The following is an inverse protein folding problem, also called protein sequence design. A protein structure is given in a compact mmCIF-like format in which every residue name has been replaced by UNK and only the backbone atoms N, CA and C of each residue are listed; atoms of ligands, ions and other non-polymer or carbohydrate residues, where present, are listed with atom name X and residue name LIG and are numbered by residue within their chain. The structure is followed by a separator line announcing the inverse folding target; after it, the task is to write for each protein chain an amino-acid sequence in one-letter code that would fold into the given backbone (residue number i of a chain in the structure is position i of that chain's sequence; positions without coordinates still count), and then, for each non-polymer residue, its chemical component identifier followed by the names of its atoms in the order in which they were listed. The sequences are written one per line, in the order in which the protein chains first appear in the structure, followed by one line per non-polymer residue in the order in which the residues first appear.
data_IF_610360622906
#
_entry.id   IF_610360622906
#
_cell.length_a   1.000
_cell.length_b   1.000
_cell.length_c   1.000
_cell.angle_alpha   90.00
_cell.angle_beta   90.00
_cell.angle_gamma   90.00
#
_symmetry.space_group_name_H-M   'P 1'
#
loop_
_entity.id
_entity.type
_entity.pdbx_description
1 polymer ?
#
# COMPACT_ATOMS: atom_id res chain seq x y z
N UNK A 1 -1.87 -18.13 -54.28
CA UNK A 1 -1.65 -16.78 -53.78
C UNK A 1 -2.63 -16.47 -52.81
N UNK A 2 -2.38 -16.93 -51.35
CA UNK A 2 -3.40 -16.52 -50.48
C UNK A 2 -2.45 -16.65 -49.08
N UNK A 3 -1.78 -15.39 -48.94
CA UNK A 3 -0.75 -15.01 -48.01
C UNK A 3 -1.14 -13.48 -47.37
N UNK A 4 -2.07 -12.68 -48.23
CA UNK A 4 -2.30 -11.44 -48.17
C UNK A 4 -3.12 -11.10 -47.28
N UNK A 5 -4.04 -12.17 -46.62
CA UNK A 5 -5.43 -12.02 -45.94
C UNK A 5 -5.33 -12.17 -44.38
N UNK A 6 -4.15 -13.12 -44.35
CA UNK A 6 -3.98 -13.43 -42.26
C UNK A 6 -3.25 -12.65 -41.94
N UNK A 7 -1.87 -11.54 -42.73
CA UNK A 7 -1.60 -10.59 -42.66
C UNK A 7 -1.96 -9.57 -41.89
N UNK A 8 -3.10 -9.04 -42.85
CA UNK A 8 -3.79 -8.10 -42.61
C UNK A 8 -4.51 -8.04 -41.33
N UNK A 9 -5.40 -9.47 -40.83
CA UNK A 9 -5.83 -9.24 -40.17
C UNK A 9 -5.74 -8.77 -38.21
N UNK A 10 -4.01 -9.71 -38.41
CA UNK A 10 -3.14 -9.56 -37.27
C UNK A 10 -2.44 -8.39 -37.15
N UNK A 11 -2.40 -7.39 -38.11
CA UNK A 11 -1.67 -6.10 -38.10
C UNK A 11 -3.24 -5.33 -37.94
N UNK A 12 -4.10 -5.30 -37.86
CA UNK A 12 -5.61 -4.39 -37.57
C UNK A 12 -6.10 -4.85 -36.32
N UNK A 13 -5.65 -6.41 -35.67
CA UNK A 13 -6.03 -6.51 -34.64
C UNK A 13 -5.28 -5.71 -33.23
N UNK A 14 -3.93 -5.95 -33.87
CA UNK A 14 -2.70 -5.27 -33.22
C UNK A 14 -2.95 -3.82 -33.12
N UNK A 15 -3.21 -2.86 -34.45
CA UNK A 15 -3.35 -1.38 -34.17
C UNK A 15 -4.73 -1.11 -33.87
N UNK A 16 -5.63 -2.37 -33.82
CA UNK A 16 -7.02 -1.94 -32.63
C UNK A 16 -6.32 -2.03 -31.27
N UNK A 17 -5.68 -3.10 -31.23
CA UNK A 17 -4.83 -3.21 -29.37
C UNK A 17 -3.86 -2.10 -29.45
N UNK A 18 -3.15 -1.73 -29.98
CA UNK A 18 -2.52 -0.22 -30.25
C UNK A 18 -3.27 1.14 -29.81
N UNK A 19 -4.61 0.91 -29.85
CA UNK A 19 -5.41 1.99 -29.68
C UNK A 19 -6.40 2.10 -29.21
N UNK A 20 -6.66 0.49 -27.93
CA UNK A 20 -7.23 0.83 -26.92
C UNK A 20 -6.37 1.07 -25.63
N UNK A 21 -6.43 2.13 -24.62
CA UNK A 21 -5.75 2.91 -23.65
C UNK A 21 -6.33 0.83 -22.58
N UNK A 22 -5.02 0.33 -22.77
CA UNK A 22 -4.90 -0.90 -22.32
C UNK A 22 -3.56 -1.07 -21.28
N UNK A 23 -2.78 0.40 -21.07
CA UNK A 23 -1.49 0.90 -20.88
C UNK A 23 -1.32 0.50 -19.54
N UNK A 24 -1.72 0.95 -19.03
CA UNK A 24 -1.20 1.63 -17.60
C UNK A 24 -2.12 0.36 -16.11
N UNK A 25 -2.69 -0.39 -16.08
CA UNK A 25 -3.65 -1.53 -14.92
C UNK A 25 -2.82 -2.32 -15.26
N UNK A 26 -3.08 -2.92 -16.26
CA UNK A 26 -2.40 -4.20 -17.19
C UNK A 26 -0.74 -4.33 -16.37
N UNK A 27 -0.40 -3.09 -16.81
CA UNK A 27 1.43 -3.18 -16.18
C UNK A 27 1.46 -3.10 -14.85
N UNK A 28 0.20 -2.41 -14.43
CA UNK A 28 0.70 -2.55 -12.78
C UNK A 28 0.41 -3.91 -12.22
N UNK A 29 -0.60 -4.34 -12.96
CA UNK A 29 -0.59 -6.05 -12.31
C UNK A 29 0.43 -6.84 -12.45
N UNK A 30 0.57 -6.78 -13.78
CA UNK A 30 2.04 -7.74 -14.36
C UNK A 30 3.63 -7.39 -13.08
N UNK A 31 3.49 -6.21 -12.73
CA UNK A 31 4.22 -5.53 -12.01
C UNK A 31 4.18 -6.37 -10.60
N UNK A 32 3.15 -5.67 -9.93
CA UNK A 32 2.50 -6.27 -8.96
C UNK A 32 2.61 -7.95 -8.67
N UNK A 33 2.42 -8.48 -9.58
CA UNK A 33 2.96 -10.24 -10.10
C UNK A 33 4.10 -10.54 -9.53
N UNK A 34 4.97 -10.07 -10.66
CA UNK A 34 6.50 -9.90 -10.28
C UNK A 34 7.03 -9.29 -9.08
N UNK A 35 6.46 -8.29 -8.37
CA UNK A 35 6.79 -7.94 -7.31
C UNK A 35 6.54 -9.11 -6.04
N UNK A 36 5.69 -10.09 -6.50
CA UNK A 36 4.73 -11.38 -5.54
C UNK A 36 5.45 -12.45 -5.76
N UNK A 37 6.28 -12.60 -7.11
CA UNK A 37 6.66 -13.93 -7.56
C UNK A 37 8.19 -13.70 -6.74
N UNK A 38 9.05 -12.48 -6.65
CA UNK A 38 10.61 -12.07 -6.36
C UNK A 38 10.35 -12.24 -4.90
N UNK A 39 9.23 -11.46 -3.85
CA UNK A 39 9.46 -11.49 -2.70
C UNK A 39 9.32 -12.93 -2.28
N UNK A 40 8.44 -14.34 -2.74
CA UNK A 40 8.45 -15.61 -2.69
C UNK A 40 9.95 -16.38 -2.99
N UNK A 41 10.39 -15.75 -3.95
CA UNK A 41 11.65 -16.73 -4.20
C UNK A 41 12.58 -16.20 -3.52
N UNK A 42 12.78 -14.91 -3.02
CA UNK A 42 13.85 -14.40 -2.03
C UNK A 42 13.43 -14.62 -0.93
N UNK A 43 12.36 -14.60 -0.12
CA UNK A 43 11.93 -14.78 0.97
C UNK A 43 11.80 -13.27 2.13
N UNK A 44 11.32 -12.28 1.39
CA UNK A 44 10.75 -10.80 1.77
C UNK A 44 9.64 -10.75 1.22
N UNK A 45 9.09 -9.73 2.53
CA UNK A 45 7.89 -9.16 2.76
C UNK A 45 7.87 -7.81 1.63
N UNK A 46 6.82 -7.55 1.02
CA UNK A 46 6.30 -6.23 0.17
C UNK A 46 4.95 -5.87 1.04
N UNK A 47 5.70 -4.66 1.15
CA UNK A 47 4.41 -4.06 2.28
C UNK A 47 4.51 -2.61 1.46
N UNK A 48 3.22 -2.23 1.29
CA UNK A 48 2.32 -1.03 1.32
C UNK A 48 2.03 -0.03 2.24
N UNK A 49 2.24 0.74 2.78
CA UNK A 49 1.64 1.53 3.84
C UNK A 49 1.19 3.18 3.22
N UNK A 50 -0.14 2.92 2.99
CA UNK A 50 -0.66 4.51 2.80
C UNK A 50 -1.40 5.22 3.85
N UNK A 51 -1.12 6.47 3.42
CA UNK A 51 -2.08 8.03 4.24
C UNK A 51 -3.08 8.17 3.35
N UNK A 52 -3.96 7.61 4.50
CA UNK A 52 -5.29 7.01 3.65
C UNK A 52 -6.33 7.82 4.98
N UNK A 53 -6.77 9.14 5.17
CA UNK A 53 -7.25 10.44 5.87
C UNK A 53 -9.04 9.47 6.19
N UNK A 54 -9.48 9.19 4.76
CA UNK A 54 -11.28 9.17 4.42
C UNK A 54 -10.44 8.22 3.03
N UNK A 55 -10.85 6.84 3.68
CA UNK A 55 -10.88 5.70 2.44
C UNK A 55 -12.41 4.91 2.64
N UNK A 56 -13.00 5.69 1.76
CA UNK A 56 -14.38 4.58 1.75
C UNK A 56 -14.31 2.99 1.37
N UNK A 57 -12.88 2.91 0.90
CA UNK A 57 -11.84 1.41 1.11
C UNK A 57 -12.27 0.98 2.77
N UNK A 58 -12.17 1.52 3.96
CA UNK A 58 -12.02 1.78 5.30
C UNK A 58 -13.53 1.29 5.75
N UNK A 59 -14.42 2.48 5.74
CA UNK A 59 -16.04 2.39 6.20
C UNK A 59 -16.70 1.08 5.52
N UNK A 60 -16.63 0.89 3.79
CA UNK A 60 -17.32 -0.04 2.97
C UNK A 60 -17.04 -0.98 3.35
N UNK A 61 -15.80 -1.49 3.29
CA UNK A 61 -15.21 -2.54 2.91
C UNK A 61 -14.79 -3.56 4.64
N UNK A 62 -13.84 -2.88 4.97
CA UNK A 62 -13.03 -3.53 6.58
C UNK A 62 -14.51 -3.39 7.41
N UNK A 63 -14.90 -2.23 7.30
CA UNK A 63 -16.29 -2.44 8.45
C UNK A 63 -17.02 -3.44 8.43
N UNK A 64 -17.64 -3.43 7.00
CA UNK A 64 -18.67 -4.49 6.45
C UNK A 64 -17.90 -5.85 7.23
N UNK A 65 -16.72 -5.83 6.97
CA UNK A 65 -16.32 -7.74 6.77
C UNK A 65 -15.95 -7.74 8.31
N UNK A 66 -15.53 -6.68 9.59
CA UNK A 66 -15.72 -7.09 10.96
C UNK A 66 -16.91 -7.25 11.09
N UNK A 67 -17.95 -6.49 10.40
CA UNK A 67 -19.60 -6.71 11.04
C UNK A 67 -20.10 -8.35 10.76
N UNK A 68 -19.30 -9.01 9.73
CA UNK A 68 -19.87 -10.01 9.11
C UNK A 68 -19.13 -11.12 10.28
N UNK A 69 -17.75 -11.11 10.51
CA UNK A 69 -16.83 -11.73 11.18
C UNK A 69 -17.34 -11.40 12.93
N UNK A 70 -17.84 -10.22 12.98
CA UNK A 70 -18.36 -10.51 14.21
C UNK A 70 -19.91 -11.40 14.91
N UNK A 71 -20.34 -10.90 14.18
CA UNK A 71 -21.77 -11.66 14.39
C UNK A 71 -21.61 -13.07 13.95
N UNK A 72 -20.79 -14.32 13.53
CA UNK A 72 -20.55 -15.32 13.47
C UNK A 72 -19.31 -15.55 14.43
N UNK A 73 -18.87 -14.61 14.94
CA UNK A 73 -17.61 -15.54 16.07
C UNK A 73 -18.39 -14.89 17.55
N UNK A 74 -19.85 -14.25 17.93
CA UNK A 74 -20.18 -14.08 18.61
C UNK A 74 -21.46 -14.05 18.84
N UNK A 75 -22.02 -15.25 18.36
CA UNK A 75 -23.54 -15.70 18.26
C UNK A 75 -24.03 -15.73 19.66
N UNK A 76 -23.11 -15.56 20.77
CA UNK A 76 -23.35 -15.87 22.04
C UNK A 76 -23.69 -14.28 22.65
N UNK A 77 -23.90 -13.24 22.06
CA UNK A 77 -23.84 -11.82 22.23
C UNK A 77 -24.44 -11.28 21.01
N UNK A 78 -25.58 -12.43 20.03
CA UNK A 78 -26.64 -11.20 19.78
C UNK A 78 -28.04 -10.99 20.00
N UNK A 79 -28.23 -11.17 20.89
CA UNK A 79 -29.35 -10.00 22.37
C UNK A 79 -28.61 -9.23 22.91
N UNK A 80 -27.62 -8.61 22.81
CA UNK A 80 -26.98 -7.35 23.13
C UNK A 80 -26.69 -6.38 21.89
N UNK A 81 -27.00 -7.29 20.56
CA UNK A 81 -26.95 -6.44 19.63
C UNK A 81 -27.91 -6.24 18.94
N UNK A 82 -28.80 -6.99 19.17
CA UNK A 82 -30.44 -6.49 19.18
C UNK A 82 -31.21 -5.23 20.13
N UNK A 83 -31.14 -5.81 20.74
CA UNK A 83 -30.96 -4.28 22.01
C UNK A 83 -30.41 -3.08 21.54
N UNK A 84 -28.96 -2.94 21.08
CA UNK A 84 -28.58 -1.90 20.37
C UNK A 84 -29.59 -1.39 18.90
N UNK A 85 -29.54 -2.25 18.22
CA UNK A 85 -30.30 -1.56 17.26
C UNK A 85 -31.86 -1.07 17.47
N UNK A 86 -32.27 -1.81 18.43
CA UNK A 86 -33.75 -1.29 19.27
C UNK A 86 -33.72 -0.06 19.40
N UNK A 87 -32.59 0.38 20.26
CA UNK A 87 -32.46 1.89 20.69
C UNK A 87 -31.88 2.72 19.99
N UNK A 88 -31.55 2.35 18.76
CA UNK A 88 -31.51 3.32 17.35
C UNK A 88 -32.94 2.93 16.38
N UNK A 89 -33.50 2.70 16.81
CA UNK A 89 -35.34 2.07 16.16
C UNK A 89 -34.80 1.39 14.82
N UNK A 90 -34.07 0.62 15.09
CA UNK A 90 -34.11 -0.14 13.84
C UNK A 90 -34.50 -1.93 14.33
N UNK A 91 -35.26 -2.18 13.43
CA UNK A 91 -35.90 -3.99 13.84
C UNK A 91 -34.97 -4.88 13.43
N UNK A 92 -34.59 -5.28 14.75
CA UNK A 92 -33.25 -6.99 14.13
C UNK A 92 -34.07 -7.83 13.34
N UNK A 93 -33.58 -8.37 12.38
CA UNK A 93 -34.05 -8.82 11.43
C UNK A 93 -33.31 -10.31 11.42
N UNK A 94 -33.31 -11.48 10.84
CA UNK A 94 -32.96 -12.94 11.01
C UNK A 94 -31.02 -12.64 10.48
N UNK A 95 -31.07 -12.07 9.48
CA UNK A 95 -30.01 -11.62 9.01
C UNK A 95 -29.85 -10.48 9.81
N UNK A 96 -27.92 -9.80 10.59
CA UNK A 96 -28.26 -8.73 11.27
C UNK A 96 -27.15 -7.62 10.72
N UNK A 97 -27.06 -8.60 9.48
CA UNK A 97 -26.01 -7.70 8.04
C UNK A 97 -26.35 -6.29 7.95
N UNK A 98 -27.87 -6.67 7.23
CA UNK A 98 -28.49 -5.18 7.03
C UNK A 98 -29.00 -4.27 7.70
N UNK A 99 -29.22 -4.80 9.35
CA UNK A 99 -29.18 -3.78 10.28
C UNK A 99 -28.37 -3.30 10.64
N UNK A 100 -26.90 -3.84 10.84
CA UNK A 100 -25.93 -2.60 11.39
C UNK A 100 -25.70 -1.44 9.87
N UNK A 101 -25.25 -2.16 8.88
CA UNK A 101 -25.51 -0.71 8.24
C UNK A 101 -26.67 0.43 8.14
N UNK A 102 -27.82 0.19 8.73
CA UNK A 102 -29.19 1.12 9.15
C UNK A 102 -28.61 1.76 10.39
N UNK A 103 -27.76 0.93 10.92
CA UNK A 103 -27.24 2.06 12.37
C UNK A 103 -26.27 2.48 11.99
N UNK A 104 -25.78 1.90 11.48
CA UNK A 104 -24.01 3.37 10.69
C UNK A 104 -24.62 4.27 10.13
N UNK A 105 -25.44 4.37 9.58
CA UNK A 105 -26.88 5.41 9.08
C UNK A 105 -26.92 6.26 10.31
N UNK A 106 -27.50 5.71 10.68
CA UNK A 106 -28.83 6.47 12.06
C UNK A 106 -27.61 7.20 12.75
N UNK A 107 -26.50 6.12 13.42
CA UNK A 107 -25.58 6.88 13.55
C UNK A 107 -24.66 7.70 13.44
N UNK A 108 -24.81 7.98 12.52
CA UNK A 108 -23.88 8.84 11.69
C UNK A 108 -23.14 8.91 11.64
N UNK A 109 -22.84 7.97 11.36
CA UNK A 109 -20.95 6.97 11.64
C UNK A 109 -20.26 7.56 10.49
N UNK A 110 -19.70 8.49 9.88
CA UNK A 110 -18.58 9.04 8.94
C UNK A 110 -17.69 8.27 8.98
N UNK A 111 -16.49 8.26 8.00
CA UNK A 111 -15.59 7.62 7.79
C UNK A 111 -14.39 7.97 8.67
N UNK A 112 -14.39 8.95 9.49
CA UNK A 112 -13.53 9.50 10.31
C UNK A 112 -13.95 8.99 11.80
N UNK A 113 -15.50 8.76 12.40
CA UNK A 113 -15.85 8.48 13.01
C UNK A 113 -15.50 6.85 13.21
N UNK A 114 -15.65 6.08 12.21
CA UNK A 114 -15.23 5.46 11.59
C UNK A 114 -13.62 4.49 12.30
N UNK A 115 -12.69 5.49 11.72
CA UNK A 115 -11.47 5.37 11.76
C UNK A 115 -10.77 5.15 13.52
N UNK A 116 -11.86 5.77 14.33
CA UNK A 116 -11.78 5.82 15.81
C UNK A 116 -11.70 4.31 16.27
N UNK A 117 -12.49 3.58 15.81
CA UNK A 117 -12.75 1.94 15.53
C UNK A 117 -11.64 1.20 15.46
N UNK A 118 -10.64 1.68 14.43
CA UNK A 118 -9.26 1.25 14.09
C UNK A 118 -8.65 1.05 15.62
N UNK A 119 -8.53 0.10 15.95
CA UNK A 119 -8.58 -0.34 17.34
C UNK A 119 -7.24 0.64 18.70
N UNK A 120 -7.82 0.89 19.43
CA UNK A 120 -6.70 1.78 20.17
C UNK A 120 -5.77 0.46 20.95
N UNK A 121 -4.55 1.78 21.75
CA UNK A 121 -3.54 1.06 23.06
C UNK A 121 -4.29 0.06 23.75
N UNK A 122 -4.39 -1.43 24.43
CA UNK A 122 -4.83 -1.66 25.63
C UNK A 122 -3.61 -1.50 26.50
N UNK A 123 -3.12 -0.32 27.19
CA UNK A 123 -2.17 -0.19 27.93
C UNK A 123 -2.27 -0.97 29.12
N UNK A 124 -3.66 -2.12 29.28
CA UNK A 124 -3.69 -3.20 30.22
C UNK A 124 -3.18 -4.46 29.93
N UNK A 125 -3.85 -4.80 28.58
CA UNK A 125 -2.89 -5.98 28.31
C UNK A 125 -2.15 -6.21 27.31
N UNK A 126 -1.15 -4.83 27.18
CA UNK A 126 0.36 -4.61 26.67
C UNK A 126 -0.17 -5.08 24.84
N UNK A 127 -0.97 -5.00 24.77
CA UNK A 127 -1.86 -5.99 23.03
C UNK A 127 -1.94 -4.60 21.76
N UNK A 128 -0.88 -4.71 20.60
CA UNK A 128 -1.21 -3.57 19.62
C UNK A 128 -2.37 -4.15 19.25
N UNK A 129 -3.18 -3.34 18.61
CA UNK A 129 -4.32 -3.00 18.83
C UNK A 129 -4.49 -2.47 16.96
N UNK A 130 -4.34 -3.71 15.67
CA UNK A 130 -4.79 -3.15 14.50
C UNK A 130 -6.19 -3.97 14.00
N UNK A 131 -6.32 -3.50 13.37
CA UNK A 131 -8.00 -4.61 12.44
C UNK A 131 -7.55 -5.82 11.71
N UNK A 132 -8.41 -6.27 11.81
CA UNK A 132 -7.94 -8.00 11.03
C UNK A 132 -7.96 -7.43 9.97
N UNK A 133 -6.88 -8.56 9.11
CA UNK A 133 -6.34 -8.04 7.87
C UNK A 133 -7.59 -8.78 6.69
N UNK A 134 -7.99 -8.23 6.10
CA UNK A 134 -8.93 -8.35 4.92
C UNK A 134 -8.59 -8.31 3.35
N UNK A 135 -8.86 -8.97 2.41
CA UNK A 135 -8.67 -9.09 0.85
C UNK A 135 -9.05 -7.55 0.47
N UNK A 136 -7.88 -7.17 -0.15
CA UNK A 136 -8.15 -5.93 -1.05
C UNK A 136 -9.11 -5.97 -2.43
N UNK A 137 -10.24 -5.60 -1.90
CA UNK A 137 -10.84 -5.69 -3.11
C UNK A 137 -11.47 -5.14 -4.53
N UNK A 138 -10.26 -4.00 -4.83
CA UNK A 138 -9.81 -3.76 -5.93
C UNK A 138 -9.63 -4.47 -6.99
N UNK A 139 -9.13 -5.62 -6.39
CA UNK A 139 -8.30 -6.76 -6.96
C UNK A 139 -9.48 -7.80 -7.67
N UNK A 140 -10.75 -7.59 -7.63
CA UNK A 140 -11.53 -8.37 -7.47
C UNK A 140 -12.50 -7.91 -9.20
N UNK A 141 -13.12 -8.66 -9.18
CA UNK A 141 -14.16 -8.23 -10.57
C UNK A 141 -15.73 -7.86 -9.82
N UNK A 142 -16.36 -7.29 -10.64
CA UNK A 142 -17.46 -6.68 -10.44
C UNK A 142 -18.74 -7.79 -10.05
N UNK A 143 -18.13 -8.92 -10.47
CA UNK A 143 -18.91 -9.86 -10.09
C UNK A 143 -18.73 -10.74 -8.82
N UNK A 144 -17.51 -10.80 -8.60
CA UNK A 144 -17.05 -11.25 -7.23
C UNK A 144 -17.43 -10.04 -6.11
N UNK A 145 -17.22 -8.83 -6.10
CA UNK A 145 -17.61 -7.75 -5.60
C UNK A 145 -19.28 -7.87 -5.33
N UNK A 146 -19.85 -8.22 -6.38
CA UNK A 146 -21.59 -8.05 -6.20
C UNK A 146 -22.07 -9.46 -5.23
N UNK A 147 -21.40 -10.30 -6.09
CA UNK A 147 -21.75 -11.72 -5.18
C UNK A 147 -21.45 -11.66 -2.97
N UNK A 148 -20.53 -10.98 -2.77
CA UNK A 148 -19.95 -10.32 -1.34
C UNK A 148 -20.80 -9.41 -1.06
N UNK A 149 -20.62 -8.63 -1.44
CA UNK A 149 -21.56 -6.83 -1.34
C UNK A 149 -23.17 -7.42 -1.36
N UNK A 150 -23.34 -7.60 -2.23
CA UNK A 150 -24.74 -7.21 -2.85
C UNK A 150 -25.33 -6.10 -2.73
N UNK A 151 -24.28 -4.96 -2.72
CA UNK A 151 -24.68 -3.54 -3.32
C UNK A 151 -23.75 -3.35 -4.66
N UNK A 152 -25.00 -3.50 -6.06
CA UNK A 152 -24.15 -3.24 -7.47
C UNK A 152 -23.42 -1.85 -7.50
N UNK A 153 -24.19 -0.96 -6.73
CA UNK A 153 -23.43 0.59 -6.88
C UNK A 153 -22.16 0.59 -6.18
N UNK A 154 -22.13 -0.07 -5.01
CA UNK A 154 -20.69 -0.17 -4.48
C UNK A 154 -19.89 -0.69 -5.06
N UNK A 155 -20.43 -2.23 -5.45
CA UNK A 155 -19.20 -3.43 -5.94
C UNK A 155 -18.34 -2.66 -7.84
N UNK A 156 -19.58 -1.94 -8.24
CA UNK A 156 -19.08 -1.33 -9.70
C UNK A 156 -17.94 -0.21 -9.30
N UNK A 157 -18.04 0.68 -8.09
CA UNK A 157 -17.23 1.84 -7.83
C UNK A 157 -15.96 1.32 -7.48
N UNK A 158 -15.80 0.21 -6.21
CA UNK A 158 -14.54 -0.55 -6.02
C UNK A 158 -13.95 -1.26 -6.67
N UNK A 159 -14.40 -1.93 -7.83
CA UNK A 159 -13.94 -2.75 -8.57
C UNK A 159 -12.67 -1.87 -9.47
N UNK A 160 -11.72 -2.73 -9.89
CA UNK A 160 -11.03 -2.35 -10.76
C UNK A 160 -11.55 -2.55 -12.40
N UNK A 161 -12.62 -2.84 -12.24
CA UNK A 161 -12.98 -4.05 -13.71
C UNK A 161 -14.45 -3.20 -13.58
N UNK A 162 -14.85 -2.78 -14.99
CA UNK A 162 -16.20 -2.46 -15.16
C UNK A 162 -16.50 -3.26 -15.97
N UNK A 163 -17.87 -2.96 -16.42
CA UNK A 163 -18.56 -4.05 -17.26
C UNK A 163 -18.26 -4.03 -19.02
N UNK A 164 -17.36 -2.65 -19.58
CA UNK A 164 -17.24 -2.41 -20.93
C UNK A 164 -16.24 -3.31 -21.55
N UNK A 165 -15.83 -3.92 -22.61
CA UNK A 165 -15.37 -4.65 -23.21
C UNK A 165 -13.63 -3.92 -23.05
N UNK A 166 -13.26 -3.65 -22.48
CA UNK A 166 -11.89 -3.21 -22.12
C UNK A 166 -11.71 -4.28 -21.05
N UNK A 167 -12.51 -4.98 -19.81
CA UNK A 167 -12.49 -5.45 -18.67
C UNK A 167 -12.21 -6.96 -19.07
N UNK A 168 -12.78 -7.04 -20.14
CA UNK A 168 -12.61 -8.97 -20.53
C UNK A 168 -11.35 -9.31 -20.91
N UNK A 169 -10.43 -8.40 -21.57
CA UNK A 169 -9.36 -8.46 -20.95
C UNK A 169 -8.27 -8.05 -20.36
N UNK A 170 -8.72 -7.08 -19.33
CA UNK A 170 -8.34 -7.28 -17.93
C UNK A 170 -8.36 -8.31 -16.63
N UNK A 171 -10.13 -8.72 -17.41
CA UNK A 171 -10.25 -9.62 -16.21
C UNK A 171 -9.93 -10.76 -16.64
N UNK A 172 -9.44 -11.40 -18.12
CA UNK A 172 -8.82 -12.33 -18.51
C UNK A 172 -7.28 -12.66 -18.08
N UNK A 173 -6.45 -11.55 -17.89
CA UNK A 173 -5.41 -11.41 -17.45
C UNK A 173 -5.40 -11.60 -15.90
N UNK A 174 -6.48 -11.40 -15.22
CA UNK A 174 -6.43 -11.34 -13.76
C UNK A 174 -6.55 -12.70 -13.41
N UNK A 175 -7.86 -13.10 -14.22
CA UNK A 175 -7.97 -14.70 -14.16
C UNK A 175 -6.74 -15.85 -14.34
N UNK A 176 -6.12 -15.02 -15.25
CA UNK A 176 -4.33 -16.03 -16.00
C UNK A 176 -3.27 -15.58 -15.00
N UNK A 177 -3.16 -14.58 -14.67
CA UNK A 177 -2.26 -13.87 -14.26
C UNK A 177 -2.40 -13.77 -12.73
N UNK A 178 -3.74 -14.00 -12.34
CA UNK A 178 -3.78 -13.47 -10.57
C UNK A 178 -4.76 -15.20 -10.49
N UNK A 179 -4.53 -16.07 -10.78
CA UNK A 179 -5.55 -17.36 -9.97
C UNK A 179 -5.20 -16.73 -8.65
N UNK A 180 -6.19 -17.01 -8.36
CA UNK A 180 -6.90 -16.13 -6.98
C UNK A 180 -6.74 -17.29 -5.68
N UNK A 181 -6.55 -18.78 -6.27
CA UNK A 181 -5.83 -19.69 -5.07
C UNK A 181 -4.57 -19.37 -3.88
N UNK A 182 -3.82 -18.38 -4.57
CA UNK A 182 -2.53 -18.57 -4.19
C UNK A 182 -1.98 -17.12 -4.25
N UNK A 183 -2.90 -16.12 -4.74
CA UNK A 183 -2.45 -14.79 -4.98
C UNK A 183 -3.34 -14.02 -3.88
N UNK A 184 -3.52 -13.36 -2.42
CA UNK A 184 -4.01 -12.85 -1.86
C UNK A 184 -3.21 -11.41 -1.75
N UNK A 185 -3.98 -10.32 -1.69
CA UNK A 185 -3.30 -9.29 -1.36
C UNK A 185 -4.18 -8.61 -0.37
N UNK A 186 -3.75 -8.13 1.05
CA UNK A 186 -3.99 -8.25 2.23
C UNK A 186 -4.14 -6.81 2.48
N UNK A 187 -5.32 -6.14 3.41
CA UNK A 187 -4.86 -4.42 3.62
C UNK A 187 -5.40 -4.77 5.07
N UNK A 188 -4.50 -4.00 6.29
CA UNK A 188 -4.92 -4.11 7.44
C UNK A 188 -4.94 -2.39 7.99
N UNK A 189 -5.86 -1.76 8.49
CA UNK A 189 -5.49 -0.32 9.27
C UNK A 189 -4.75 -0.51 10.53
N UNK A 190 -4.22 0.27 10.36
CA UNK A 190 -2.88 0.65 11.67
C UNK A 190 -2.93 1.70 12.42
N UNK A 191 -3.71 2.42 13.62
CA UNK A 191 -3.31 3.41 14.09
C UNK A 191 -1.87 3.34 14.75
N UNK A 192 -0.83 4.30 14.44
CA UNK A 192 0.09 4.48 15.07
C UNK A 192 0.75 5.56 16.07
N UNK A 193 -0.61 6.43 15.92
CA UNK A 193 -0.18 7.64 16.60
C UNK A 193 -1.64 7.77 16.92
N UNK A 194 -1.84 8.65 18.32
CA UNK A 194 -3.45 8.92 18.46
C UNK A 194 -3.37 10.30 18.27
N UNK A 195 -2.64 11.29 17.43
CA UNK A 195 -3.13 12.43 16.71
C UNK A 195 -3.02 12.23 14.91
N UNK A 196 -3.02 11.09 14.44
CA UNK A 196 -2.79 11.56 12.94
C UNK A 196 -4.26 9.67 12.81
N UNK A 197 -4.46 9.91 11.68
CA UNK A 197 -5.43 8.67 11.01
C UNK A 197 -4.79 7.47 10.77
N UNK A 198 -5.46 6.41 11.38
CA UNK A 198 -4.96 5.24 10.91
C UNK A 198 -4.19 5.05 9.59
N UNK A 199 -2.80 4.38 9.26
CA UNK A 199 -2.22 4.15 8.03
C UNK A 199 -2.88 2.46 7.39
N UNK A 200 -3.37 2.61 6.27
CA UNK A 200 -3.50 1.16 5.69
C UNK A 200 -2.32 0.29 5.65
N UNK A 201 -1.97 -0.70 5.81
CA UNK A 201 -0.91 -1.17 5.50
C UNK A 201 -1.46 -2.77 4.44
N UNK A 202 -1.17 -2.60 3.18
CA UNK A 202 -0.81 -3.75 1.84
C UNK A 202 0.23 -4.84 1.86
N UNK A 203 -0.06 -6.22 2.21
CA UNK A 203 0.69 -7.06 1.88
C UNK A 203 0.23 -8.42 1.46
N UNK A 204 1.15 -9.05 0.61
CA UNK A 204 0.45 -10.44 0.32
C UNK A 204 0.94 -11.63 1.42
N UNK A 205 -0.52 -12.71 0.90
CA UNK A 205 -0.34 -13.55 2.12
C UNK A 205 0.44 -14.55 1.67
N UNK A 206 2.00 -14.58 2.30
CA UNK A 206 2.94 -15.23 1.83
C UNK A 206 3.82 -15.46 3.04
N UNK A 207 4.06 -16.12 3.21
CA UNK A 207 5.31 -16.96 4.55
C UNK A 207 4.33 -16.58 5.82
N UNK A 208 4.94 -15.80 6.61
CA UNK A 208 5.06 -15.57 7.90
C UNK A 208 3.85 -14.45 8.32
N UNK A 209 3.26 -13.94 7.02
CA UNK A 209 2.61 -12.36 6.99
C UNK A 209 1.64 -11.89 8.15
N UNK A 210 1.78 -12.91 9.13
CA UNK A 210 0.88 -12.32 10.41
C UNK A 210 1.66 -11.72 10.96
N UNK A 211 3.24 -11.49 11.14
CA UNK A 211 4.18 -10.40 11.94
C UNK A 211 4.02 -9.41 10.84
N UNK A 212 3.74 -8.97 9.47
CA UNK A 212 3.91 -7.66 9.12
C UNK A 212 3.19 -6.86 9.83
N UNK A 213 1.71 -6.51 9.99
CA UNK A 213 1.34 -5.68 10.76
C UNK A 213 1.93 -4.97 12.26
N UNK A 214 2.42 -6.16 12.85
CA UNK A 214 2.68 -5.52 14.30
C UNK A 214 4.51 -5.21 14.27
N UNK A 215 5.25 -5.55 12.76
CA UNK A 215 6.52 -5.16 12.93
C UNK A 215 6.38 -3.56 12.44
N UNK A 216 5.10 -3.30 11.30
CA UNK A 216 4.85 -1.97 11.08
C UNK A 216 4.40 -0.85 12.20
N UNK A 217 3.77 -1.73 13.37
CA UNK A 217 3.42 -1.32 14.20
C UNK A 217 4.52 -0.69 15.35
N UNK A 218 5.65 -1.84 15.46
CA UNK A 218 6.48 -1.99 16.41
C UNK A 218 7.86 -0.63 15.77
N UNK A 219 8.18 -0.24 14.13
CA UNK A 219 8.67 0.03 13.50
C UNK A 219 8.58 1.99 13.48
N UNK A 220 7.27 2.10 13.74
CA UNK A 220 6.53 3.23 13.78
C UNK A 220 6.40 3.75 15.21
N UNK A 221 6.34 2.88 16.09
CA UNK A 221 6.29 3.61 17.56
C UNK A 221 7.26 4.71 18.18
N UNK A 222 8.87 4.73 17.85
CA UNK A 222 10.08 5.88 18.46
C UNK A 222 9.34 7.07 17.17
N UNK A 223 8.55 7.49 16.67
CA UNK A 223 8.04 8.47 16.11
C UNK A 223 6.22 8.51 15.58
N UNK A 224 6.29 8.19 17.11
CA UNK A 224 4.43 7.99 17.08
C UNK A 224 3.88 9.83 16.75
N UNK A 225 4.60 10.85 16.91
CA UNK A 225 3.81 12.06 16.23
C UNK A 225 3.72 11.66 14.96
N UNK A 226 4.83 11.09 13.91
CA UNK A 226 4.54 11.40 12.63
C UNK A 226 3.50 10.29 12.17
N UNK A 227 3.08 9.07 12.57
CA UNK A 227 2.52 8.35 12.32
C UNK A 227 2.67 7.57 11.07
N UNK A 228 3.64 7.25 10.19
CA UNK A 228 4.20 6.47 9.31
C UNK A 228 5.45 5.77 10.26
N UNK A 229 5.72 4.23 9.37
CA UNK A 229 7.44 3.96 9.90
C UNK A 229 8.44 4.63 9.31
N UNK A 230 9.29 4.53 10.81
CA UNK A 230 10.37 5.36 10.44
C UNK A 230 11.30 5.54 9.12
N UNK A 231 11.27 4.56 8.93
CA UNK A 231 11.85 4.12 7.00
C UNK A 231 11.80 5.02 5.98
N UNK A 232 9.89 5.04 6.06
CA UNK A 232 9.29 5.88 4.83
C UNK A 232 9.54 7.11 5.40
N UNK A 233 9.65 8.07 6.32
CA UNK A 233 9.64 9.31 7.20
C UNK A 233 10.93 9.45 6.48
N UNK A 234 12.19 8.82 6.65
CA UNK A 234 13.38 9.40 6.00
C UNK A 234 13.44 8.74 4.43
N UNK A 235 12.89 8.04 3.89
CA UNK A 235 13.10 7.89 2.51
C UNK A 235 12.24 9.15 1.56
N UNK A 236 11.21 9.71 2.67
CA UNK A 236 10.47 10.64 2.00
C UNK A 236 11.35 12.06 2.05
N UNK A 237 11.91 12.23 3.13
CA UNK A 237 13.43 13.39 3.78
C UNK A 237 13.63 13.50 2.82
N UNK A 238 14.40 12.11 2.29
CA UNK A 238 15.84 12.25 1.42
C UNK A 238 15.41 12.30 -0.40
N UNK A 239 14.25 11.83 -0.63
CA UNK A 239 13.48 12.11 -1.76
C UNK A 239 13.30 13.77 -1.96
N UNK A 240 12.74 14.32 -1.29
CA UNK A 240 12.56 15.96 -1.05
C UNK A 240 13.91 16.76 -0.85
N UNK A 241 15.18 15.94 -0.22
CA UNK A 241 16.46 16.94 -0.31
C UNK A 241 16.59 17.52 -1.88
N UNK A 242 17.00 18.79 -1.27
CA UNK A 242 16.86 19.78 -2.96
C UNK A 242 18.58 19.08 -3.59
N UNK A 243 18.25 18.75 -5.15
CA UNK A 243 19.56 18.41 -5.73
C UNK A 243 20.94 19.13 -5.45
N UNK A 244 21.11 20.42 -5.49
CA UNK A 244 21.70 21.63 -4.75
C UNK A 244 22.45 20.51 -3.34
N UNK A 245 21.97 20.36 -2.36
CA UNK A 245 22.20 20.20 -1.07
C UNK A 245 22.58 18.71 -1.13
N UNK A 246 22.22 17.56 -2.35
CA UNK A 246 22.53 15.97 -2.25
C UNK A 246 24.28 16.78 -3.25
N UNK A 247 24.38 17.64 -4.08
CA UNK A 247 25.39 17.49 -4.71
C UNK A 247 26.57 17.94 -3.94
N UNK A 248 26.35 19.26 -3.13
CA UNK A 248 27.41 19.74 -2.11
C UNK A 248 28.08 18.73 -1.23
N UNK A 249 26.66 17.66 -0.31
CA UNK A 249 27.23 16.98 0.77
C UNK A 249 28.13 15.70 -0.35
N UNK A 250 27.73 15.30 -1.06
CA UNK A 250 28.53 14.70 -2.60
C UNK A 250 29.73 14.70 -2.72
N UNK A 251 30.25 16.34 -3.35
CA UNK A 251 31.17 16.91 -3.55
C UNK A 251 31.91 17.02 -2.09
N UNK A 252 31.60 17.41 -1.37
CA UNK A 252 32.32 17.54 0.03
C UNK A 252 33.01 16.02 0.59
N UNK A 253 32.37 15.09 0.31
CA UNK A 253 32.58 13.40 0.83
C UNK A 253 33.76 13.02 0.00
N UNK A 254 33.24 13.63 -1.46
CA UNK A 254 34.06 12.99 -2.55
C UNK A 254 35.76 13.62 -2.65
N UNK A 255 35.78 14.87 -1.82
CA UNK A 255 37.11 15.82 -1.71
C UNK A 255 37.80 15.18 -0.47
N UNK A 256 36.77 15.28 0.67
CA UNK A 256 37.42 14.25 2.02
C UNK A 256 38.28 12.72 1.64
N UNK A 257 37.41 11.52 0.92
CA UNK A 257 37.92 10.73 0.34
C UNK A 257 38.91 10.73 -0.01
N UNK A 258 39.36 11.60 -1.34
CA UNK A 258 40.46 11.89 -2.08
C UNK A 258 41.21 12.66 -1.39
N UNK A 259 41.22 13.33 -0.20
CA UNK A 259 42.16 13.69 0.72
C UNK A 259 42.73 12.43 1.35
N UNK A 260 42.09 11.96 1.95
CA UNK A 260 42.31 10.36 3.01
C UNK A 260 43.42 9.48 1.71
N UNK A 261 42.55 9.38 0.52
CA UNK A 261 42.96 8.32 -0.42
C UNK A 261 44.74 8.64 -0.22
N UNK A 262 45.17 9.78 -0.74
CA UNK A 262 46.08 10.86 -1.06
C UNK A 262 47.17 10.51 0.03
N UNK A 263 46.24 11.11 1.07
CA UNK A 263 47.37 11.41 2.55
C UNK A 263 47.84 9.82 2.63
N UNK A 264 46.79 8.51 2.65
CA UNK A 264 47.49 7.22 3.12
C UNK A 264 48.07 6.43 2.17
N UNK A 265 48.05 6.67 0.54
CA UNK A 265 48.71 6.36 -0.32
C UNK A 265 49.53 7.26 -1.40
N UNK A 266 50.48 7.65 -1.27
CA UNK A 266 51.21 9.40 -1.12
C UNK A 266 52.15 8.96 -3.23
N UNK A 267 52.15 7.37 -3.01
CA UNK A 267 52.32 6.74 -4.24
C UNK A 267 51.02 5.71 -4.61
N UNK A 268 50.30 6.00 -4.71
CA UNK A 268 48.77 5.63 -5.29
C UNK A 268 48.61 6.38 -7.17
N UNK A 269 47.95 6.17 -8.19
CA UNK A 269 47.80 6.56 -9.03
C UNK A 269 48.32 8.69 -8.89
N UNK A 270 49.25 8.84 -9.59
CA UNK A 270 50.07 9.56 -9.69
C UNK A 270 49.50 10.89 -10.22
N UNK A 271 48.58 10.42 -11.01
CA UNK A 271 47.88 11.36 -11.70
C UNK A 271 46.78 11.80 -11.08
N UNK A 272 46.06 11.23 -10.23
CA UNK A 272 44.76 11.67 -9.21
C UNK A 272 45.29 12.05 -8.03
N UNK A 273 46.39 11.58 -7.37
CA UNK A 273 47.29 12.18 -6.19
C UNK A 273 47.64 13.88 -6.42
N UNK A 274 48.45 13.76 -7.87
CA UNK A 274 48.79 15.43 -8.75
C UNK A 274 47.39 16.72 -8.54
N UNK A 275 46.42 15.71 -9.64
CA UNK A 275 45.21 17.10 -9.56
C UNK A 275 43.90 17.18 -7.84
N UNK A 276 44.50 16.11 -7.27
CA UNK A 276 43.93 16.41 -5.87
C UNK A 276 44.25 17.48 -4.76
N UNK A 277 45.87 17.23 -4.92
CA UNK A 277 47.11 18.27 -4.61
C UNK A 277 47.36 19.62 -4.84
N UNK A 278 46.45 19.53 -6.66
CA UNK A 278 46.59 21.27 -6.88
C UNK A 278 45.63 21.46 -6.76
N UNK A 279 44.12 21.14 -6.26
CA UNK A 279 42.98 21.40 -5.84
C UNK A 279 42.86 21.96 -4.26
N UNK A 280 43.84 21.20 -3.66
CA UNK A 280 44.14 21.04 -2.26
C UNK A 280 44.98 22.59 -2.26
N UNK A 281 46.09 22.82 -2.58
CA UNK A 281 47.02 24.26 -3.13
C UNK A 281 46.00 25.16 -3.27
N UNK A 282 45.40 25.30 -4.05
CA UNK A 282 44.45 26.43 -4.21
C UNK A 282 43.81 26.74 -3.55
N UNK A 283 43.00 25.93 -2.56
CA UNK A 283 42.07 26.20 -1.38
C UNK A 283 43.23 26.55 -0.18
N UNK A 284 44.69 26.30 0.06
CA UNK A 284 45.21 26.63 0.85
C UNK A 284 45.95 28.27 0.69
N UNK A 285 45.77 28.87 -0.36
CA UNK A 285 46.20 29.88 -0.68
C UNK A 285 45.27 31.31 -0.37
N UNK A 286 43.67 30.56 0.01
CA UNK A 286 43.02 31.34 -0.18
C UNK A 286 42.40 31.93 1.25
N UNK A 287 43.04 30.94 2.32
CA UNK A 287 42.52 31.29 3.99
C UNK A 287 44.11 31.67 4.53
N UNK A 288 45.29 31.80 3.60
CA UNK A 288 46.58 32.73 4.32
C UNK A 288 46.43 34.14 3.52
N UNK A 289 45.91 34.78 2.88
CA UNK A 289 46.53 35.65 2.08
C UNK A 289 44.86 36.78 2.60
N UNK A 290 44.53 36.49 3.88
CA UNK A 290 43.58 37.61 4.73
C UNK A 290 44.72 38.04 5.35
#
# INVERSE_FOLDING_TARGET
MTTKSVLNRSKVKLEVLAKIESSGISLYFCLLKKLYDLSKAENFYVIGCVETARSSEYSDIYFRYQVERYLDENKDKRQTFEELLQRFGIQPQEDLKPCFLQLREKAGWDDEKLSFFSVKYDAAQQRICYTNPVPIRRYFSVLDNQNVIGDAQLAQRISSTSDSAQNLALQNMLKQTLKFPDYKVLMSYVRTSELKAPIRVEFFETGNWQNIVPFVYAVSQPYSSFGLPIFLYFADKIARVPKSVISTVTTELLMKKAVEYVTKNPQGDMHFVQIVNALLNKFRRDFTQR
#
